data_IF_348905849409
#
_entry.id   IF_348905849409
#
_cell.length_a   1.000
_cell.length_b   1.000
_cell.length_c   1.000
_cell.angle_alpha   90.00
_cell.angle_beta   90.00
_cell.angle_gamma   90.00
#
_symmetry.space_group_name_H-M   'P 1'
#
loop_
_entity.id
_entity.type
_entity.pdbx_description
1 polymer ?
#
# COMPACT_ATOMS: atom_id res chain seq x y z
N UNK A 1 16.77 30.65 -22.89
CA UNK A 1 16.47 28.99 -22.57
C UNK A 1 16.03 29.15 -21.76
N UNK A 2 14.49 28.77 -20.80
CA UNK A 2 14.21 28.37 -19.33
C UNK A 2 14.55 27.76 -19.21
N UNK A 3 15.37 27.15 -18.22
CA UNK A 3 16.03 25.78 -17.73
C UNK A 3 14.78 25.39 -17.32
N UNK A 4 14.06 24.27 -17.75
CA UNK A 4 13.12 23.51 -17.06
C UNK A 4 13.51 22.92 -15.89
N UNK A 5 13.62 23.10 -14.73
CA UNK A 5 13.79 22.65 -13.42
C UNK A 5 13.06 20.60 -13.51
N UNK A 6 14.29 20.32 -13.16
CA UNK A 6 14.30 18.61 -12.94
C UNK A 6 12.78 18.26 -12.36
N UNK A 7 11.87 17.37 -12.53
CA UNK A 7 11.14 17.22 -11.19
C UNK A 7 11.42 16.02 -10.34
N UNK A 8 11.15 16.61 -8.80
CA UNK A 8 11.65 15.47 -8.33
C UNK A 8 10.75 15.28 -7.09
N UNK A 9 11.02 14.31 -6.71
CA UNK A 9 9.84 13.62 -5.75
C UNK A 9 10.45 13.45 -4.13
N UNK A 10 9.93 13.50 -3.28
CA UNK A 10 10.04 13.37 -1.93
C UNK A 10 10.53 11.83 -1.25
N UNK A 11 11.12 11.12 -1.49
CA UNK A 11 11.35 10.07 -1.43
C UNK A 11 12.14 9.90 0.33
N UNK A 12 11.64 8.80 0.92
CA UNK A 12 11.60 8.11 2.52
C UNK A 12 12.85 7.37 2.03
N UNK A 13 12.34 6.23 1.54
CA UNK A 13 13.72 4.70 1.52
C UNK A 13 12.74 4.23 0.25
N UNK A 14 14.49 3.71 -0.09
CA UNK A 14 13.75 2.87 -1.31
C UNK A 14 14.76 2.01 -1.18
N UNK A 15 14.51 0.52 -0.91
CA UNK A 15 15.11 -0.55 -0.53
C UNK A 15 14.47 -1.97 -1.20
N UNK A 16 15.16 -2.96 -1.13
CA UNK A 16 14.92 -3.96 -2.07
C UNK A 16 16.60 -5.02 -2.67
N UNK A 17 16.15 -5.89 -3.21
CA UNK A 17 14.77 -6.92 -2.85
C UNK A 17 14.26 -7.52 -1.92
N UNK A 18 12.89 -7.43 -1.63
CA UNK A 18 12.41 -7.92 -0.58
C UNK A 18 11.55 -8.75 -0.63
N UNK A 19 10.45 -9.49 0.41
CA UNK A 19 9.24 -10.34 -0.23
C UNK A 19 8.19 -9.38 0.19
N UNK A 20 6.96 -9.23 -0.99
CA UNK A 20 5.70 -8.21 -0.58
C UNK A 20 5.00 -9.07 0.22
N UNK A 21 4.86 -8.50 1.55
CA UNK A 21 4.19 -9.16 2.97
C UNK A 21 2.37 -9.32 2.52
N UNK A 22 2.09 -8.67 2.08
CA UNK A 22 0.56 -7.84 1.78
C UNK A 22 0.02 -8.51 0.31
N UNK A 23 -1.54 -8.44 0.38
CA UNK A 23 -2.74 -8.26 -0.58
C UNK A 23 -2.10 -9.41 -1.77
N UNK A 24 -2.64 -8.97 -3.07
CA UNK A 24 -2.62 -9.61 -4.15
C UNK A 24 -1.00 -10.24 -4.51
N UNK A 25 -0.10 -9.40 -4.13
CA UNK A 25 1.14 -9.70 -4.51
C UNK A 25 1.66 -10.71 -3.15
N UNK A 26 1.23 -10.71 -2.30
CA UNK A 26 2.44 -11.74 -1.15
C UNK A 26 3.05 -12.87 -2.03
N UNK A 27 3.88 -12.80 -1.24
CA UNK A 27 4.97 -13.64 -1.57
C UNK A 27 6.12 -13.67 -2.93
N UNK A 28 5.65 -12.13 -3.47
CA UNK A 28 6.72 -12.18 -5.02
C UNK A 28 7.73 -11.30 -4.26
N UNK A 29 8.77 -11.51 -4.93
CA UNK A 29 9.80 -10.50 -5.28
C UNK A 29 9.94 -8.85 -5.64
N UNK A 30 9.96 -8.12 -4.93
CA UNK A 30 9.67 -6.16 -5.30
C UNK A 30 10.98 -5.71 -4.81
N UNK A 31 11.15 -4.55 -5.36
CA UNK A 31 12.02 -3.53 -4.51
C UNK A 31 10.60 -2.41 -3.98
N UNK A 32 10.82 -1.55 -3.29
CA UNK A 32 9.92 -0.60 -2.47
C UNK A 32 11.04 0.86 -2.66
N UNK A 33 9.59 1.32 -3.41
CA UNK A 33 9.79 3.03 -2.69
C UNK A 33 8.63 3.88 -2.40
N UNK A 34 8.98 4.16 -0.89
CA UNK A 34 8.20 5.19 0.03
C UNK A 34 8.42 6.20 -0.34
N UNK A 35 7.41 6.73 -0.82
CA UNK A 35 6.84 8.69 -1.05
C UNK A 35 6.48 9.31 0.31
N UNK A 36 7.26 10.20 0.17
CA UNK A 36 6.66 11.39 1.77
C UNK A 36 5.44 11.74 1.81
N UNK A 37 4.64 12.25 2.59
CA UNK A 37 3.05 12.79 2.76
C UNK A 37 1.66 11.91 2.86
N UNK A 38 1.28 12.18 3.68
CA UNK A 38 -0.39 11.23 3.28
C UNK A 38 -1.39 12.44 3.22
N UNK A 39 -2.59 12.41 2.75
CA UNK A 39 -3.89 12.97 3.18
C UNK A 39 -4.65 12.47 4.67
N UNK A 40 -4.18 11.14 5.04
CA UNK A 40 -4.67 10.68 6.20
C UNK A 40 -3.56 10.40 7.21
N UNK A 41 -4.01 10.40 8.55
CA UNK A 41 -3.46 10.42 9.92
C UNK A 41 -3.99 9.21 10.62
N UNK A 42 -3.81 7.96 10.08
CA UNK A 42 -4.42 6.63 10.53
C UNK A 42 -4.11 6.44 11.93
N UNK A 43 -4.84 6.33 13.30
CA UNK A 43 -4.44 5.84 14.41
C UNK A 43 -2.82 4.67 14.69
N UNK A 44 -2.88 3.99 13.99
CA UNK A 44 -2.49 2.81 13.66
C UNK A 44 -1.35 2.62 12.07
N UNK A 45 -0.84 3.80 11.65
CA UNK A 45 -0.01 3.79 10.99
C UNK A 45 1.05 3.52 11.49
N UNK A 46 1.72 2.31 10.95
CA UNK A 46 3.15 1.75 11.21
C UNK A 46 4.21 2.56 10.37
N UNK A 47 3.55 3.55 9.40
CA UNK A 47 4.68 3.92 8.62
C UNK A 47 4.80 5.79 9.04
N UNK A 48 4.15 6.17 9.82
CA UNK A 48 4.25 7.40 10.56
C UNK A 48 5.34 8.44 10.24
N UNK A 49 6.37 8.24 10.15
CA UNK A 49 7.84 8.76 9.76
C UNK A 49 7.78 9.11 7.82
N UNK A 50 7.17 8.61 7.51
CA UNK A 50 6.78 9.08 6.09
C UNK A 50 5.39 9.72 5.49
N UNK A 51 4.68 10.13 6.68
CA UNK A 51 3.20 10.83 6.72
C UNK A 51 3.42 11.79 7.54
N UNK A 52 4.33 11.81 8.30
CA UNK A 52 3.99 13.32 9.81
C UNK A 52 4.98 14.49 8.67
N UNK A 53 4.29 15.61 8.39
CA UNK A 53 4.87 16.82 7.67
C UNK A 53 6.56 17.44 8.28
N UNK A 54 6.73 17.54 9.39
CA UNK A 54 7.79 17.41 10.16
C UNK A 54 8.85 16.19 9.90
N UNK A 55 8.76 14.68 9.95
CA UNK A 55 9.24 13.88 9.57
C UNK A 55 9.46 14.21 8.11
N UNK A 56 9.14 14.00 7.37
CA UNK A 56 8.85 14.21 5.84
C UNK A 56 9.59 15.18 5.92
N UNK A 57 10.32 16.16 6.14
CA UNK A 57 10.82 17.50 5.96
C UNK A 57 12.02 17.40 6.45
N UNK A 58 12.29 16.38 7.56
CA UNK A 58 13.29 15.68 8.14
C UNK A 58 14.43 14.52 7.23
N UNK A 59 13.32 13.56 6.97
CA UNK A 59 13.99 12.68 6.46
C UNK A 59 13.87 12.30 4.83
N UNK A 60 12.96 13.10 4.05
CA UNK A 60 13.01 12.66 3.04
C UNK A 60 14.30 13.56 1.93
N UNK A 61 14.62 12.48 0.57
CA UNK A 61 15.57 12.99 -0.09
C UNK A 61 14.90 13.59 -1.36
N UNK A 62 15.38 14.65 -2.01
CA UNK A 62 14.82 15.06 -3.17
C UNK A 62 15.18 13.97 -4.26
N UNK A 63 14.58 13.17 -4.74
CA UNK A 63 14.74 12.70 -6.16
C UNK A 63 14.12 12.74 -7.12
N UNK A 64 15.14 12.60 -8.57
CA UNK A 64 14.54 12.44 -9.87
C UNK A 64 14.28 11.00 -10.15
N UNK A 65 13.07 11.37 -11.59
CA UNK A 65 12.55 9.77 -11.90
C UNK A 65 14.19 9.04 -12.53
N UNK A 66 15.19 9.30 -13.07
CA UNK A 66 16.11 8.92 -13.21
C UNK A 66 17.07 8.13 -12.03
N UNK A 67 17.12 9.31 -10.67
CA UNK A 67 17.78 8.92 -9.86
C UNK A 67 16.95 7.84 -9.05
N UNK A 68 15.84 7.65 -9.24
CA UNK A 68 14.97 6.38 -8.16
C UNK A 68 15.63 5.04 -9.66
N UNK A 69 15.37 5.48 -10.63
CA UNK A 69 15.01 4.22 -11.53
C UNK A 69 16.55 3.49 -11.50
N UNK A 70 18.10 4.02 -11.41
CA UNK A 70 18.96 3.70 -11.26
C UNK A 70 19.41 3.41 -10.41
N UNK A 71 18.91 4.02 -8.93
CA UNK A 71 18.97 3.77 -7.79
C UNK A 71 18.30 1.63 -7.15
N UNK A 72 17.50 1.78 -7.98
CA UNK A 72 16.38 0.51 -8.16
C UNK A 72 17.59 -0.78 -8.73
N UNK A 73 17.94 -0.37 -9.92
CA UNK A 73 18.76 -0.60 -10.93
C UNK A 73 19.83 -0.83 -9.64
N UNK A 74 20.47 -0.34 -9.05
CA UNK A 74 22.24 -0.68 -7.99
C UNK A 74 21.66 -1.51 -7.47
N UNK A 75 19.86 -1.90 -6.79
CA UNK A 75 19.91 -2.32 -5.78
C UNK A 75 19.77 -4.17 -6.06
N UNK A 76 19.39 -4.15 -7.31
CA UNK A 76 19.31 -5.67 -8.21
C UNK A 76 18.45 -5.69 -8.93
N UNK A 77 18.80 -5.24 -10.73
CA UNK A 77 18.17 -5.16 -11.77
C UNK A 77 17.57 -6.39 -12.35
N UNK A 78 16.99 -7.43 -11.57
CA UNK A 78 16.93 -8.71 -11.77
C UNK A 78 15.54 -8.46 -11.40
N UNK A 79 15.26 -7.84 -9.67
CA UNK A 79 14.06 -7.88 -9.88
C UNK A 79 13.08 -7.21 -10.18
N UNK A 80 11.94 -7.84 -10.86
CA UNK A 80 10.72 -7.46 -11.52
C UNK A 80 9.66 -6.34 -11.22
N UNK A 81 9.12 -6.09 -10.07
CA UNK A 81 8.64 -5.83 -9.79
C UNK A 81 9.12 -4.71 -8.70
N UNK A 82 8.20 -3.19 -8.53
CA UNK A 82 8.99 -2.34 -7.70
C UNK A 82 7.09 -1.88 -7.43
N UNK A 83 7.44 -1.82 -5.79
CA UNK A 83 5.71 -1.38 -5.16
C UNK A 83 6.20 -0.24 -4.81
N UNK A 84 5.25 1.04 -5.36
CA UNK A 84 5.18 2.21 -5.10
C UNK A 84 4.33 2.15 -3.60
N UNK A 85 4.73 3.01 -2.59
CA UNK A 85 3.90 3.17 -1.51
C UNK A 85 4.43 4.48 -0.65
N UNK A 86 3.86 4.93 0.83
CA UNK A 86 4.79 5.54 1.12
C UNK A 86 3.54 6.70 1.59
N UNK A 87 3.01 7.44 2.93
CA UNK A 87 1.88 7.84 2.93
C UNK A 87 1.30 7.74 2.15
N UNK A 88 0.74 8.72 0.77
CA UNK A 88 -0.31 8.10 -0.17
C UNK A 88 0.37 8.65 -1.59
N UNK A 89 0.99 7.90 -2.18
CA UNK A 89 1.34 7.58 -3.76
C UNK A 89 0.83 8.60 -4.29
N UNK A 90 -0.24 8.90 -4.55
CA UNK A 90 -1.55 9.80 -4.93
C UNK A 90 -1.43 11.12 -5.08
N UNK A 91 -1.02 11.58 -3.80
CA UNK A 91 -0.49 12.76 -3.33
C UNK A 91 0.08 13.62 -4.46
N UNK A 92 1.31 12.69 -5.58
CA UNK A 92 2.00 12.98 -5.84
C UNK A 92 1.85 12.85 -7.59
N UNK A 93 2.31 13.79 -8.21
CA UNK A 93 2.55 13.38 -9.95
C UNK A 93 3.30 12.86 -10.38
N UNK A 94 3.32 11.25 -10.71
CA UNK A 94 4.12 10.69 -10.85
C UNK A 94 4.52 10.16 -11.98
N UNK A 95 3.67 10.76 -13.39
CA UNK A 95 3.47 10.21 -14.91
C UNK A 95 5.21 9.69 -15.29
N UNK A 96 6.31 10.93 -14.84
CA UNK A 96 7.52 10.39 -15.50
C UNK A 96 8.22 9.61 -15.08
N UNK A 97 7.59 9.26 -13.47
CA UNK A 97 8.28 8.27 -12.75
C UNK A 97 8.17 6.70 -13.62
N UNK A 98 6.41 6.68 -13.34
CA UNK A 98 5.65 5.46 -14.07
C UNK A 98 6.66 5.33 -15.39
N UNK A 99 6.55 6.36 -16.38
CA UNK A 99 7.08 6.08 -17.75
C UNK A 99 8.66 5.33 -17.43
N UNK A 100 9.08 6.02 -16.86
CA UNK A 100 10.78 5.28 -16.84
C UNK A 100 10.98 4.39 -16.03
N UNK A 101 9.88 3.96 -15.24
CA UNK A 101 10.18 2.80 -14.59
C UNK A 101 9.73 1.24 -15.45
N UNK A 102 8.45 1.62 -16.57
CA UNK A 102 8.40 0.93 -17.68
C UNK A 102 9.40 0.58 -18.35
N UNK A 103 9.70 1.85 -19.16
CA UNK A 103 11.10 1.76 -19.86
C UNK A 103 12.08 0.97 -19.09
N UNK A 104 12.35 0.75 -18.37
CA UNK A 104 13.23 0.24 -17.77
C UNK A 104 12.87 -1.25 -17.09
N UNK A 105 11.58 -1.41 -17.45
CA UNK A 105 11.72 -3.08 -17.49
C UNK A 105 10.80 -3.48 -16.16
N UNK A 106 10.24 -2.70 -15.26
CA UNK A 106 10.05 -2.77 -14.34
C UNK A 106 8.11 -3.06 -14.31
N UNK A 107 7.67 -4.23 -13.75
CA UNK A 107 6.37 -3.78 -13.01
C UNK A 107 5.79 -3.29 -12.33
N UNK A 108 4.67 -2.46 -12.08
CA UNK A 108 4.22 -1.23 -11.02
C UNK A 108 3.20 -1.98 -10.43
N UNK A 109 3.50 -2.07 -9.32
CA UNK A 109 2.56 -2.29 -8.29
C UNK A 109 2.44 -1.06 -7.43
N UNK A 110 1.11 -0.60 -6.73
CA UNK A 110 0.77 0.70 -6.32
C UNK A 110 -0.26 0.28 -4.82
N UNK A 111 -0.06 0.83 -3.97
CA UNK A 111 -0.34 1.03 -2.49
C UNK A 111 -1.27 2.08 -2.16
N UNK A 112 -2.45 2.37 -2.02
CA UNK A 112 -3.35 3.77 -2.01
C UNK A 112 -4.73 3.76 -1.27
N UNK A 113 -4.42 4.68 0.06
CA UNK A 113 -6.26 4.42 0.65
C UNK A 113 -7.19 4.78 -0.41
N UNK A 114 -7.51 5.29 -1.34
CA UNK A 114 -8.55 5.57 -2.62
C UNK A 114 -8.67 7.15 -2.23
N UNK A 115 -7.85 7.88 -1.69
CA UNK A 115 -8.77 9.05 -1.77
C UNK A 115 -8.27 10.28 -2.65
N UNK A 116 -7.36 9.88 -3.43
CA UNK A 116 -7.20 10.34 -4.89
C UNK A 116 -6.84 9.70 -5.66
N UNK A 117 -7.37 10.00 -6.87
CA UNK A 117 -7.40 9.43 -7.95
C UNK A 117 -6.20 10.16 -9.07
N UNK A 118 -5.22 9.44 -9.81
CA UNK A 118 -4.50 10.24 -10.78
C UNK A 118 -4.35 8.97 -11.90
N UNK A 119 -4.15 9.74 -13.37
CA UNK A 119 -4.03 8.75 -14.53
C UNK A 119 -2.87 8.23 -14.25
N UNK A 120 -1.96 8.43 -14.03
CA UNK A 120 -0.97 7.75 -13.97
C UNK A 120 -1.24 6.53 -13.10
N UNK A 121 -2.11 6.35 -12.39
CA UNK A 121 -2.21 5.00 -12.20
C UNK A 121 -2.86 3.33 -13.09
N UNK A 122 -3.68 4.39 -14.31
CA UNK A 122 -3.60 3.55 -15.33
C UNK A 122 -2.70 2.80 -16.32
N UNK A 123 -1.65 2.98 -16.02
CA UNK A 123 -0.16 2.63 -16.77
C UNK A 123 0.65 1.89 -15.79
N UNK A 124 0.47 1.30 -14.08
CA UNK A 124 0.30 0.49 -13.16
C UNK A 124 -0.02 -0.99 -13.64
N UNK A 125 0.63 -1.78 -13.51
CA UNK A 125 0.01 -3.13 -13.35
C UNK A 125 -0.97 -3.73 -12.62
N UNK A 126 -0.64 -2.86 -11.24
CA UNK A 126 -1.63 -3.47 -10.00
C UNK A 126 -1.58 -2.44 -9.16
N UNK A 127 -2.77 -2.15 -8.46
CA UNK A 127 -3.34 -1.16 -8.15
C UNK A 127 -4.10 -1.63 -6.60
N UNK A 128 -3.09 -1.66 -5.57
CA UNK A 128 -4.14 -2.18 -4.22
C UNK A 128 -4.66 -0.83 -3.88
N UNK A 129 -5.99 -0.87 -3.80
CA UNK A 129 -6.67 0.06 -2.75
C UNK A 129 -7.58 -0.06 -0.98
N UNK A 130 -6.71 0.25 -0.52
CA UNK A 130 -7.11 0.18 0.87
C UNK A 130 -7.78 1.08 1.97
N UNK A 131 -9.09 1.20 1.67
CA UNK A 131 -9.91 1.81 2.57
C UNK A 131 -10.02 1.65 3.54
N UNK A 132 -9.61 3.02 4.25
CA UNK A 132 -9.27 3.18 5.39
C UNK A 132 -10.67 2.18 6.61
N UNK A 133 -10.89 1.80 7.83
CA UNK A 133 -11.72 1.33 8.66
C UNK A 133 -11.84 1.93 9.57
N UNK A 134 -13.14 2.54 10.37
CA UNK A 134 -13.23 3.38 11.62
C UNK A 134 -12.19 3.21 12.89
N UNK A 135 -11.37 2.10 13.15
CA UNK A 135 -10.30 1.75 13.51
C UNK A 135 -9.15 2.96 13.36
N UNK A 136 -9.02 3.55 12.22
CA UNK A 136 -8.05 4.20 11.84
C UNK A 136 -8.44 5.37 12.40
N UNK A 137 -9.74 6.28 12.47
CA UNK A 137 -10.22 7.13 13.05
C UNK A 137 -10.24 8.13 12.15
N UNK A 138 -9.65 7.47 10.48
CA UNK A 138 -10.22 8.72 9.55
C UNK A 138 -11.61 8.29 8.87
N UNK A 139 -12.39 9.26 7.90
CA UNK A 139 -13.70 8.89 7.40
C UNK A 139 -13.22 8.34 6.01
N UNK A 140 -13.55 7.55 5.44
CA UNK A 140 -13.43 7.36 4.37
C UNK A 140 -14.61 7.45 3.49
N UNK A 141 -14.44 7.77 2.50
CA UNK A 141 -15.67 7.92 1.23
C UNK A 141 -15.84 6.94 0.33
N UNK A 142 -16.85 6.21 0.63
CA UNK A 142 -16.62 4.90 -0.32
C UNK A 142 -17.17 4.99 -1.61
N UNK A 143 -17.81 5.70 -2.05
CA UNK A 143 -18.64 6.33 -3.47
C UNK A 143 -17.25 6.82 -4.04
N UNK A 144 -16.38 7.47 -3.75
CA UNK A 144 -15.20 7.28 -4.34
C UNK A 144 -14.22 6.33 -5.07
N UNK A 145 -14.43 5.25 -4.29
CA UNK A 145 -13.67 3.85 -4.49
C UNK A 145 -14.21 3.69 -6.29
N UNK A 146 -15.34 3.58 -6.67
CA UNK A 146 -15.91 3.49 -7.97
C UNK A 146 -14.89 3.82 -8.81
N UNK A 147 -14.42 4.76 -9.14
CA UNK A 147 -13.36 5.71 -10.05
C UNK A 147 -11.99 4.52 -10.13
N UNK A 148 -12.17 3.55 -8.83
CA UNK A 148 -10.56 2.70 -8.99
C UNK A 148 -11.00 1.52 -10.03
N UNK A 149 -12.38 1.05 -10.01
CA UNK A 149 -12.78 -0.16 -10.35
C UNK A 149 -12.01 -0.45 -11.65
N UNK A 150 -11.77 0.45 -12.72
CA UNK A 150 -11.43 0.29 -13.89
C UNK A 150 -10.33 0.01 -13.66
N UNK A 151 -9.16 0.30 -12.97
CA UNK A 151 -7.88 0.32 -13.44
C UNK A 151 -7.10 -1.43 -13.53
N UNK A 152 -6.10 -1.03 -14.43
CA UNK A 152 -5.11 -2.61 -14.26
C UNK A 152 -5.19 -3.01 -12.97
N UNK A 153 -4.98 -4.99 -12.89
CA UNK A 153 -4.72 -5.75 -11.37
C UNK A 153 -5.60 -4.82 -10.43
N UNK A 154 -6.64 -3.78 -10.50
CA UNK A 154 -7.05 -3.36 -8.90
C UNK A 154 -7.50 -4.05 -7.80
N UNK A 155 -7.34 -4.13 -6.62
CA UNK A 155 -8.28 -4.80 -5.77
C UNK A 155 -8.41 -4.18 -4.50
N UNK A 156 -9.11 -4.62 -3.16
CA UNK A 156 -9.53 -3.85 -2.42
C UNK A 156 -8.69 -4.29 -1.11
N UNK A 157 -8.14 -4.03 0.10
CA UNK A 157 -7.57 -4.38 0.53
C UNK A 157 -8.26 -3.49 2.05
N UNK A 158 -8.74 -3.99 3.26
CA UNK A 158 -9.03 -3.61 4.21
C UNK A 158 -8.32 -4.34 5.09
N UNK A 159 -7.36 -3.20 6.27
CA UNK A 159 -7.35 -3.50 8.00
C UNK A 159 -8.14 -3.97 8.50
N UNK A 160 -8.43 -4.84 9.07
CA UNK A 160 -9.43 -5.55 10.17
C UNK A 160 -8.35 -5.31 11.81
N UNK A 161 -8.82 -4.64 12.78
CA UNK A 161 -8.87 -4.80 14.09
C UNK A 161 -9.70 -5.45 14.98
N UNK A 162 -11.15 -5.61 15.20
CA UNK A 162 -12.30 -5.67 15.84
C UNK A 162 -13.83 -6.07 14.50
N UNK A 163 -14.49 -6.05 15.11
CA UNK A 163 -15.69 -6.22 14.60
C UNK A 163 -16.52 -5.23 13.78
N UNK A 164 -16.34 -3.69 13.91
CA UNK A 164 -16.87 -2.85 13.52
C UNK A 164 -15.55 -2.27 12.27
N UNK A 165 -14.66 -2.60 11.90
CA UNK A 165 -14.12 -2.96 11.35
C UNK A 165 -14.42 -4.29 9.97
N UNK A 166 -14.51 -5.09 10.77
CA UNK A 166 -14.86 -6.22 9.73
C UNK A 166 -16.12 -5.90 9.26
N UNK A 167 -17.31 -5.06 10.02
CA UNK A 167 -18.28 -4.50 9.45
C UNK A 167 -18.24 -3.89 8.21
N UNK A 168 -17.53 -2.76 8.50
CA UNK A 168 -16.99 -1.72 7.34
C UNK A 168 -16.65 -2.46 6.27
N UNK A 169 -15.62 -3.36 6.28
CA UNK A 169 -14.99 -4.62 5.05
C UNK A 169 -16.19 -4.91 4.53
N UNK A 170 -17.38 -5.65 5.00
CA UNK A 170 -18.38 -6.48 4.63
C UNK A 170 -18.76 -5.65 3.72
N UNK A 171 -19.36 -4.00 3.90
CA UNK A 171 -20.12 -3.05 3.65
C UNK A 171 -19.21 -2.32 1.88
N UNK A 172 -17.63 -2.78 2.65
CA UNK A 172 -17.11 -2.50 1.29
C UNK A 172 -16.80 -3.36 -0.12
N UNK A 173 -16.94 -4.50 0.50
CA UNK A 173 -17.08 -5.81 -0.42
C UNK A 173 -18.09 -6.15 -1.17
N UNK A 174 -19.24 -6.16 -0.17
CA UNK A 174 -20.89 -5.70 -1.20
C UNK A 174 -21.03 -5.13 -2.18
N UNK A 175 -20.88 -3.17 -1.84
CA UNK A 175 -20.37 -2.17 -2.64
C UNK A 175 -19.51 -2.73 -4.15
N UNK A 176 -18.49 -3.67 -3.78
CA UNK A 176 -18.27 -3.60 -5.00
C UNK A 176 -17.32 -5.18 -5.07
N UNK A 177 -18.70 -6.27 -5.43
CA UNK A 177 -18.74 -7.45 -5.21
C UNK A 177 -17.38 -8.25 -6.79
N UNK A 178 -17.57 -7.29 -7.49
CA UNK A 178 -16.37 -8.19 -8.73
C UNK A 178 -15.20 -8.00 -8.38
N UNK A 179 -14.57 -6.83 -7.58
CA UNK A 179 -13.45 -6.61 -7.50
C UNK A 179 -12.51 -7.72 -6.43
N UNK A 180 -11.63 -8.30 -6.79
CA UNK A 180 -10.78 -8.96 -5.50
C UNK A 180 -10.03 -8.21 -4.39
N UNK A 181 -10.98 -8.87 -3.38
CA UNK A 181 -11.02 -8.45 -1.72
C UNK A 181 -10.06 -9.14 -0.73
N UNK A 182 -9.31 -7.96 0.24
CA UNK A 182 -8.51 -8.82 0.97
C UNK A 182 -9.19 -8.53 2.49
N UNK A 183 -8.99 -9.28 3.06
CA UNK A 183 -9.22 -8.91 4.85
C UNK A 183 -7.66 -9.05 4.79
N UNK A 184 -6.94 -7.61 5.77
CA UNK A 184 -5.61 -7.99 6.52
C UNK A 184 -6.09 -7.99 7.69
N UNK A 185 -4.94 -8.61 8.43
CA UNK A 185 -5.19 -8.83 10.19
C UNK A 185 -4.37 -7.17 10.51
N UNK A 186 -5.29 -6.48 11.31
CA UNK A 186 -4.25 -5.22 12.31
C UNK A 186 -3.28 -5.61 13.01
N UNK A 187 -2.39 -4.94 13.00
CA UNK A 187 -1.39 -4.73 13.60
C UNK A 187 -0.98 -3.70 14.47
N UNK A 188 -1.45 -3.87 16.12
CA UNK A 188 -0.58 -2.98 16.87
C UNK A 188 0.99 -3.33 17.11
N UNK A 189 1.54 -1.73 16.70
CA UNK A 189 3.03 -1.85 16.65
C UNK A 189 3.43 -1.80 17.94
N UNK A 190 3.09 -1.98 18.82
CA UNK A 190 3.13 -1.69 20.43
C UNK A 190 3.03 -3.49 21.45
N UNK A 191 2.06 -3.01 20.88
CA UNK A 191 1.24 -4.74 21.64
C UNK A 191 0.89 -6.07 20.98
N UNK A 192 1.36 -5.62 19.94
CA UNK A 192 0.55 -6.89 19.27
C UNK A 192 2.55 -7.64 18.52
N UNK A 193 2.61 -9.18 18.47
CA UNK A 193 3.46 -10.26 18.67
C UNK A 193 3.18 -11.19 17.44
N UNK A 194 4.34 -11.65 17.09
CA UNK A 194 3.93 -12.55 16.01
C UNK A 194 2.77 -13.51 16.84
N UNK A 195 2.74 -14.21 18.17
CA UNK A 195 1.73 -15.03 18.58
C UNK A 195 0.42 -14.23 18.53
N UNK A 196 0.36 -13.14 19.00
CA UNK A 196 -1.06 -12.20 19.22
C UNK A 196 -1.49 -12.49 17.62
N UNK A 197 -0.80 -11.86 16.44
CA UNK A 197 -1.12 -11.44 15.37
C UNK A 197 -1.61 -12.82 14.54
N UNK A 198 -0.87 -14.47 15.14
CA UNK A 198 -1.99 -15.49 14.79
C UNK A 198 -3.02 -15.86 15.47
N UNK A 199 -3.27 -15.21 16.40
CA UNK A 199 -4.14 -15.41 17.36
C UNK A 199 -5.41 -14.16 16.60
N UNK A 200 -5.04 -13.23 16.04
CA UNK A 200 -6.31 -12.40 15.39
C UNK A 200 -6.29 -12.82 13.95
N UNK A 201 -5.14 -13.10 13.51
CA UNK A 201 -5.44 -14.35 12.25
C UNK A 201 -6.54 -15.34 12.41
N UNK A 202 -6.71 -16.03 12.97
CA UNK A 202 -7.05 -17.13 13.52
C UNK A 202 -8.95 -16.57 13.67
N UNK A 203 -8.87 -15.20 14.71
CA UNK A 203 -10.33 -14.81 14.62
C UNK A 203 -11.05 -14.07 13.06
N UNK A 204 -9.76 -13.72 12.63
CA UNK A 204 -10.58 -13.06 11.60
C UNK A 204 -11.05 -14.54 10.36
N UNK A 205 -9.81 -15.25 10.29
CA UNK A 205 -10.46 -16.45 9.37
C UNK A 205 -11.77 -17.03 9.80
N UNK A 206 -12.06 -17.37 11.45
CA UNK A 206 -12.69 -17.60 11.48
C UNK A 206 -14.33 -17.26 11.53
N UNK A 207 -14.59 -15.71 11.61
CA UNK A 207 -15.34 -14.55 11.20
C UNK A 207 -16.11 -15.38 9.97
N UNK A 208 -15.03 -14.61 8.94
CA UNK A 208 -14.96 -14.44 7.71
C UNK A 208 -15.44 -16.26 7.20
N UNK A 209 -15.50 -16.88 7.67
CA UNK A 209 -16.01 -18.72 7.12
C UNK A 209 -17.64 -18.51 7.63
N UNK A 210 -17.41 -17.54 8.47
CA UNK A 210 -19.02 -17.84 9.30
C UNK A 210 -20.08 -17.01 8.81
N UNK A 211 -19.62 -16.10 7.31
CA UNK A 211 -20.12 -14.37 6.82
C UNK A 211 -20.27 -15.47 5.16
N UNK A 212 -21.29 -15.30 5.10
CA UNK A 212 -21.58 -15.27 3.45
C UNK A 212 -21.26 -14.31 2.55
N UNK A 213 -21.46 -13.31 3.48
CA UNK A 213 -21.32 -12.07 2.65
C UNK A 213 -19.73 -12.01 1.95
N UNK A 214 -18.60 -12.28 3.25
CA UNK A 214 -17.29 -12.62 2.80
C UNK A 214 -16.62 -13.90 2.16
N UNK A 215 -17.67 -14.76 1.53
CA UNK A 215 -17.40 -15.54 0.68
C UNK A 215 -16.44 -16.07 -0.21
N UNK A 216 -16.02 -14.44 -0.45
CA UNK A 216 -14.76 -14.68 -1.71
C UNK A 216 -13.88 -13.88 -1.37
N UNK A 217 -14.00 -13.31 -0.18
CA UNK A 217 -12.85 -12.13 0.45
C UNK A 217 -11.63 -13.67 0.89
N UNK A 218 -10.70 -12.95 0.65
CA UNK A 218 -9.00 -13.45 0.79
C UNK A 218 -8.38 -12.87 2.55
N UNK A 219 -8.56 -13.95 3.28
CA UNK A 219 -7.90 -13.33 4.86
C UNK A 219 -6.46 -13.50 4.81
N UNK A 220 -5.65 -12.61 4.89
CA UNK A 220 -4.19 -12.30 4.82
C UNK A 220 -3.28 -12.07 6.31
N UNK A 221 -2.04 -12.17 6.74
CA UNK A 221 -1.40 -11.93 7.69
C UNK A 221 -0.50 -10.64 6.90
N UNK A 222 0.13 -10.08 7.51
CA UNK A 222 1.12 -9.44 6.98
C UNK A 222 2.32 -10.03 6.97
N UNK A 223 2.65 -10.64 6.34
CA UNK A 223 4.23 -11.82 6.30
C UNK A 223 5.37 -11.75 6.88
N UNK A 224 5.71 -10.40 6.31
CA UNK A 224 6.85 -9.56 6.64
C UNK A 224 6.84 -9.12 8.11
N UNK A 225 5.95 -8.86 8.78
CA UNK A 225 5.82 -8.81 10.58
C UNK A 225 5.57 -10.01 10.93
N UNK A 226 5.48 -10.74 10.57
CA UNK A 226 5.39 -12.33 11.16
C UNK A 226 6.87 -12.65 11.09
N UNK A 227 7.67 -12.69 9.96
CA UNK A 227 8.68 -13.09 9.62
C UNK A 227 10.03 -12.10 10.40
N UNK A 228 9.72 -10.98 10.14
CA UNK A 228 10.80 -10.21 10.66
C UNK A 228 10.02 -8.92 11.82
N UNK A 229 8.47 -8.63 12.43
CA UNK A 229 8.18 -8.22 13.38
C UNK A 229 8.23 -6.52 12.79
N UNK A 230 8.61 -5.95 13.46
CA UNK A 230 7.79 -3.87 13.20
C UNK A 230 9.81 -3.90 12.50
N UNK A 231 10.14 -4.71 12.00
CA UNK A 231 11.86 -3.97 11.24
C UNK A 231 11.38 -3.73 9.83
N UNK A 232 11.94 -2.12 9.88
CA UNK A 232 11.95 -1.40 8.65
C UNK A 232 12.97 -1.73 7.55
N UNK A 233 12.53 -1.50 6.29
CA UNK A 233 13.69 -1.81 5.23
C UNK A 233 13.69 -3.32 4.89
N UNK A 234 12.79 -4.05 5.51
CA UNK A 234 12.59 -5.60 5.45
C UNK A 234 11.41 -5.86 4.13
#
# INVERSE_FOLDING_TARGET
MTATSVKTFPIIEIFGPVIQGEGAMIGHQTHFVRLGGCDFRCAWCDTLYAVLPEEVRANSVSMSAGEIVDRLRELNPGTPWVTLSGGNPALHQLDELIDMMNDAGFSIAVETQGTLYKSWLERCDLVTVSPKPPSSTMTQNLDQLARFTGLPGVNFKVVVFDDEDLAFARLVHEAYPEIPFYLQVGNDLENDNRDTLLQRLDWLSTAALKDSSLSRAIVLPQLHVLMYGNKRGV
#
